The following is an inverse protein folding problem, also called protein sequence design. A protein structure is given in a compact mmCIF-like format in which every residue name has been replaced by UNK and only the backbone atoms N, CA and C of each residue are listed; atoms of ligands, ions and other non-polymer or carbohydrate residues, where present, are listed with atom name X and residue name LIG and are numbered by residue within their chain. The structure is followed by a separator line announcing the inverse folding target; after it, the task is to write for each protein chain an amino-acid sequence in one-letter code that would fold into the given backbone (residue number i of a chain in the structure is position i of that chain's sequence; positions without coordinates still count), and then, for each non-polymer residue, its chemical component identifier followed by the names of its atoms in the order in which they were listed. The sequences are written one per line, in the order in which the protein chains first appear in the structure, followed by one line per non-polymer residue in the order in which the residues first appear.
data_IF_353062340967
#
_entry.id   IF_353062340967
#
_cell.length_a   1.000
_cell.length_b   1.000
_cell.length_c   1.000
_cell.angle_alpha   90.00
_cell.angle_beta   90.00
_cell.angle_gamma   90.00
#
_symmetry.space_group_name_H-M   'P 1'
#
loop_
_entity.id
_entity.type
_entity.pdbx_description
1 polymer ?
#
# COMPACT_ATOMS: atom_id res chain seq x y z
N UNK A 1 -40.66 -36.69 -37.68
CA UNK A 1 -39.85 -35.88 -36.61
C UNK A 1 -40.01 -34.12 -36.80
N UNK A 2 -40.47 -33.98 -35.74
CA UNK A 2 -41.60 -32.66 -36.46
C UNK A 2 -39.84 -31.79 -35.50
N UNK A 3 -39.04 -30.85 -36.65
CA UNK A 3 -38.33 -30.11 -36.53
C UNK A 3 -38.59 -28.79 -35.81
N UNK A 4 -38.71 -28.68 -34.41
CA UNK A 4 -39.16 -27.58 -33.71
C UNK A 4 -37.92 -26.53 -33.69
N UNK A 5 -38.43 -25.28 -34.83
CA UNK A 5 -38.14 -24.32 -35.17
C UNK A 5 -37.67 -23.34 -34.08
N UNK A 6 -36.57 -23.58 -33.52
CA UNK A 6 -35.99 -22.59 -32.24
C UNK A 6 -36.28 -21.15 -32.80
N UNK A 7 -37.65 -20.54 -32.24
CA UNK A 7 -38.48 -19.35 -32.38
C UNK A 7 -36.86 -18.04 -31.77
N UNK A 8 -36.50 -17.40 -32.74
CA UNK A 8 -35.45 -16.02 -32.24
C UNK A 8 -36.36 -15.44 -31.32
N UNK A 9 -36.32 -15.31 -30.07
CA UNK A 9 -36.94 -14.21 -29.15
C UNK A 9 -35.98 -13.14 -29.56
N UNK A 10 -37.12 -12.02 -30.31
CA UNK A 10 -36.61 -10.75 -30.48
C UNK A 10 -36.77 -10.14 -29.33
N UNK A 11 -35.55 -9.70 -29.17
CA UNK A 11 -34.82 -9.04 -27.92
C UNK A 11 -35.97 -7.97 -27.28
N UNK A 12 -36.72 -8.26 -26.00
CA UNK A 12 -37.58 -7.75 -25.58
C UNK A 12 -36.70 -6.18 -25.09
N UNK A 13 -37.68 -5.21 -25.60
CA UNK A 13 -37.30 -3.89 -25.65
C UNK A 13 -37.47 -3.91 -23.40
N UNK A 14 -36.60 -4.02 -23.22
CA UNK A 14 -36.33 -3.39 -21.54
C UNK A 14 -36.48 -1.79 -21.26
N UNK A 15 -37.71 -1.80 -20.24
CA UNK A 15 -38.01 -0.87 -19.65
C UNK A 15 -36.65 0.09 -19.19
N UNK A 16 -36.69 1.19 -19.96
CA UNK A 16 -35.72 2.02 -18.90
C UNK A 16 -35.93 3.14 -18.59
N UNK A 17 -37.47 3.46 -18.42
CA UNK A 17 -37.84 4.73 -18.13
C UNK A 17 -37.88 4.80 -16.46
N UNK A 18 -38.01 5.96 -16.24
CA UNK A 18 -37.77 6.42 -14.14
C UNK A 18 -39.41 6.11 -13.97
N UNK A 19 -39.37 5.45 -12.54
CA UNK A 19 -40.84 4.75 -12.10
C UNK A 19 -40.55 6.41 -10.82
N UNK A 20 -39.58 6.12 -10.32
CA UNK A 20 -39.57 7.68 -8.75
C UNK A 20 -40.37 8.68 -9.63
N UNK A 21 -41.61 9.32 -8.74
CA UNK A 21 -42.05 10.31 -8.99
C UNK A 21 -41.62 11.46 -8.48
N UNK A 22 -41.58 12.86 -9.11
CA UNK A 22 -40.81 14.12 -8.43
C UNK A 22 -41.54 14.40 -6.76
N UNK A 23 -40.55 14.04 -6.20
CA UNK A 23 -40.35 14.19 -4.60
C UNK A 23 -40.81 12.66 -3.74
N UNK A 24 -40.97 12.20 -4.05
CA UNK A 24 -41.30 10.93 -3.39
C UNK A 24 -39.76 10.59 -2.98
N UNK A 25 -39.84 9.38 -1.88
CA UNK A 25 -38.94 9.16 -1.56
C UNK A 25 -38.62 7.50 -1.94
N UNK A 26 -36.92 7.45 -2.48
CA UNK A 26 -36.68 6.11 -3.20
C UNK A 26 -36.51 5.02 -2.45
N UNK A 27 -37.33 3.71 -2.60
CA UNK A 27 -37.94 2.66 -2.02
C UNK A 27 -36.97 1.50 -3.04
N UNK A 28 -36.86 0.31 -3.07
CA UNK A 28 -36.53 -0.80 -3.93
C UNK A 28 -38.15 -0.87 -5.04
N UNK A 29 -39.27 -0.56 -4.29
CA UNK A 29 -40.08 -0.84 -5.29
C UNK A 29 -40.48 0.14 -6.15
N UNK A 30 -39.97 1.35 -6.03
CA UNK A 30 -40.34 2.68 -6.57
C UNK A 30 -39.50 2.70 -7.59
N UNK A 31 -38.22 2.00 -7.64
CA UNK A 31 -37.19 2.64 -8.32
C UNK A 31 -36.72 1.54 -9.21
N UNK A 32 -37.19 2.14 -10.88
CA UNK A 32 -36.57 1.37 -11.87
C UNK A 32 -35.39 0.58 -11.77
N UNK A 33 -35.16 -0.93 -11.39
CA UNK A 33 -33.70 -1.42 -11.43
C UNK A 33 -32.70 -1.46 -12.96
N UNK A 34 -33.75 -1.37 -14.24
CA UNK A 34 -33.32 -1.01 -15.75
C UNK A 34 -32.79 0.24 -16.25
N UNK A 35 -33.13 1.35 -15.22
CA UNK A 35 -33.25 2.57 -15.33
C UNK A 35 -31.41 2.85 -14.95
N UNK A 36 -31.01 3.82 -15.62
CA UNK A 36 -29.16 3.72 -14.90
C UNK A 36 -29.27 4.86 -13.95
N UNK A 37 -30.31 5.95 -13.98
CA UNK A 37 -30.28 6.91 -13.18
C UNK A 37 -31.05 6.62 -11.46
N UNK A 38 -31.70 5.87 -11.74
CA UNK A 38 -32.66 4.83 -10.39
C UNK A 38 -32.05 3.45 -9.79
N UNK A 39 -31.23 2.71 -10.73
CA UNK A 39 -30.97 1.52 -10.01
C UNK A 39 -30.35 1.65 -9.07
N UNK A 40 -29.86 2.64 -8.62
CA UNK A 40 -29.02 2.64 -7.08
C UNK A 40 -29.57 3.31 -6.30
N UNK A 41 -30.58 4.48 -6.24
CA UNK A 41 -30.95 5.40 -5.48
C UNK A 41 -31.15 4.84 -4.16
N UNK A 42 -32.25 3.86 -3.80
CA UNK A 42 -32.70 3.14 -2.80
C UNK A 42 -31.78 2.73 -2.14
N UNK A 43 -30.15 2.38 -2.32
CA UNK A 43 -29.23 1.98 -1.74
C UNK A 43 -28.66 3.14 -1.03
N UNK A 44 -28.61 4.75 -1.46
CA UNK A 44 -28.17 5.73 -1.01
C UNK A 44 -29.63 6.31 0.22
N UNK A 45 -29.85 5.42 0.34
CA UNK A 45 -31.10 5.70 1.79
C UNK A 45 -30.84 5.37 2.75
N UNK A 46 -30.43 6.08 3.97
CA UNK A 46 -29.99 5.99 5.14
C UNK A 46 -28.29 5.39 5.64
N UNK A 47 -27.36 6.08 4.85
CA UNK A 47 -25.92 5.75 4.53
C UNK A 47 -25.75 5.66 6.20
N UNK A 48 -24.85 4.87 6.77
CA UNK A 48 -23.99 4.38 7.75
C UNK A 48 -23.51 6.26 8.14
N UNK A 49 -23.80 6.46 9.64
CA UNK A 49 -23.76 7.71 10.11
C UNK A 49 -24.93 8.85 10.13
N UNK A 50 -25.72 8.57 9.09
CA UNK A 50 -26.22 9.51 9.24
C UNK A 50 -27.66 9.54 10.34
N UNK A 51 -27.71 10.86 10.73
CA UNK A 51 -28.86 10.75 11.94
C UNK A 51 -29.78 12.58 11.66
N UNK A 52 -30.96 12.13 11.45
CA UNK A 52 -32.35 12.61 11.11
C UNK A 52 -32.52 12.66 9.72
N UNK A 53 -31.14 13.20 8.40
CA UNK A 53 -31.34 13.35 7.42
C UNK A 53 -31.58 11.72 6.74
N UNK A 54 -32.99 11.60 6.15
CA UNK A 54 -32.40 10.13 5.06
C UNK A 54 -31.49 10.08 3.65
N UNK A 55 -31.10 11.26 3.18
CA UNK A 55 -30.38 10.86 2.05
C UNK A 55 -28.99 12.40 2.42
N UNK A 56 -27.95 12.18 2.26
CA UNK A 56 -26.93 12.81 2.39
C UNK A 56 -26.59 14.22 1.14
N UNK A 57 -27.38 13.49 -0.27
CA UNK A 57 -27.52 14.55 -1.12
C UNK A 57 -28.82 14.87 -1.61
N UNK A 58 -28.78 15.64 -2.74
CA UNK A 58 -30.24 15.75 -3.72
C UNK A 58 -30.29 14.48 -4.56
N UNK A 59 -31.58 14.24 -4.56
CA UNK A 59 -31.86 12.89 -5.63
C UNK A 59 -31.29 13.42 -6.52
N UNK A 60 -31.46 14.13 -7.29
CA UNK A 60 -30.67 14.74 -8.92
C UNK A 60 -29.15 14.27 -8.47
N UNK A 61 -28.31 14.70 -7.71
CA UNK A 61 -27.05 14.22 -7.74
C UNK A 61 -27.07 12.72 -7.36
N UNK A 62 -27.82 12.02 -6.64
CA UNK A 62 -27.31 10.54 -6.38
C UNK A 62 -28.36 9.87 -7.95
N UNK A 63 -28.86 10.73 -9.03
CA UNK A 63 -29.38 10.23 -9.92
C UNK A 63 -27.97 9.83 -11.21
N UNK A 64 -27.45 11.56 -10.75
CA UNK A 64 -25.92 11.17 -11.29
C UNK A 64 -25.01 10.12 -11.08
N UNK A 65 -24.68 10.04 -9.83
CA UNK A 65 -23.99 8.61 -9.00
C UNK A 65 -24.54 7.53 -9.31
N UNK A 66 -25.68 7.26 -9.59
CA UNK A 66 -26.36 5.45 -10.10
C UNK A 66 -26.00 5.43 -11.64
N UNK A 67 -26.30 6.68 -11.67
CA UNK A 67 -25.89 6.23 -13.70
C UNK A 67 -24.23 6.08 -13.78
N UNK A 68 -23.23 6.88 -12.76
CA UNK A 68 -21.95 6.78 -12.58
C UNK A 68 -21.18 4.64 -12.45
N UNK A 69 -22.23 4.48 -11.34
CA UNK A 69 -22.04 3.21 -11.19
C UNK A 69 -22.32 2.32 -12.11
N UNK A 70 -23.67 2.55 -13.19
CA UNK A 70 -24.25 2.03 -14.05
C UNK A 70 -23.25 1.49 -15.28
N UNK A 71 -22.28 3.10 -15.74
CA UNK A 71 -21.58 3.26 -16.39
C UNK A 71 -19.92 2.27 -16.26
N UNK A 72 -20.47 1.96 -14.58
CA UNK A 72 -18.89 1.49 -14.33
C UNK A 72 -19.02 0.20 -14.19
N UNK A 73 -20.47 -0.55 -14.91
CA UNK A 73 -20.92 -1.97 -15.10
C UNK A 73 -21.63 -2.50 -13.49
N UNK A 74 -21.75 -2.01 -12.72
CA UNK A 74 -22.67 -2.12 -11.70
C UNK A 74 -23.95 -2.56 -12.34
N UNK A 75 -24.76 -3.46 -11.97
CA UNK A 75 -26.08 -4.07 -12.07
C UNK A 75 -26.87 -4.11 -10.29
N UNK A 76 -28.22 -3.83 -10.39
CA UNK A 76 -29.19 -4.25 -8.73
C UNK A 76 -29.41 -4.97 -8.58
N UNK A 77 -29.92 -5.86 -8.17
CA UNK A 77 -30.86 -7.15 -7.65
C UNK A 77 -32.01 -6.96 -8.81
N UNK A 78 -32.55 -7.86 -9.62
CA UNK A 78 -33.42 -7.18 -10.83
C UNK A 78 -33.35 -7.03 -11.84
N UNK A 79 -32.29 -6.20 -12.01
CA UNK A 79 -32.11 -5.83 -13.53
C UNK A 79 -31.76 -6.85 -14.08
N UNK A 80 -32.38 -7.08 -15.87
CA UNK A 80 -32.25 -7.74 -16.93
C UNK A 80 -31.38 -7.01 -17.82
N UNK A 81 -30.71 -6.25 -17.54
CA UNK A 81 -29.56 -5.50 -18.26
C UNK A 81 -28.33 -6.01 -18.28
N UNK A 82 -27.65 -7.26 -18.90
CA UNK A 82 -26.12 -7.34 -19.02
C UNK A 82 -25.10 -6.54 -17.89
N UNK A 83 -23.95 -6.30 -17.44
CA UNK A 83 -23.16 -5.59 -17.04
C UNK A 83 -21.92 -5.06 -18.09
N UNK A 84 -21.97 -4.09 -18.21
CA UNK A 84 -21.24 -3.79 -19.32
C UNK A 84 -20.17 -2.04 -18.74
N UNK A 85 -18.96 -2.68 -18.73
CA UNK A 85 -18.31 -1.65 -18.25
C UNK A 85 -18.17 -0.46 -19.07
N UNK A 86 -18.63 0.85 -19.46
CA UNK A 86 -18.05 1.70 -20.12
C UNK A 86 -17.38 2.55 -20.71
N UNK A 87 -16.82 2.88 -18.97
CA UNK A 87 -15.54 4.15 -18.19
C UNK A 87 -14.91 3.25 -17.56
N UNK A 88 -13.84 4.05 -17.19
CA UNK A 88 -12.50 3.67 -16.65
C UNK A 88 -12.22 5.09 -15.77
N UNK A 89 -11.82 5.00 -14.66
CA UNK A 89 -11.33 6.50 -13.39
C UNK A 89 -9.71 5.95 -13.98
N UNK A 90 -9.03 7.39 -14.74
CA UNK A 90 -7.81 7.40 -14.49
C UNK A 90 -6.98 8.56 -13.60
N UNK A 91 -6.39 7.94 -12.85
CA UNK A 91 -5.90 8.56 -11.89
C UNK A 91 -5.03 9.89 -12.21
N UNK A 92 -4.97 10.60 -11.10
CA UNK A 92 -4.06 11.70 -11.45
C UNK A 92 -2.65 10.93 -11.80
N UNK A 93 -1.37 12.39 -12.60
CA UNK A 93 -0.43 11.78 -13.08
C UNK A 93 0.72 12.40 -11.73
N UNK A 94 1.85 11.67 -11.47
CA UNK A 94 2.66 11.55 -11.11
C UNK A 94 3.36 13.09 -10.55
N UNK A 95 3.27 13.93 -12.04
CA UNK A 95 3.71 15.37 -12.18
C UNK A 95 2.43 16.25 -11.55
N UNK A 96 1.05 16.01 -11.09
CA UNK A 96 0.07 16.17 -10.58
C UNK A 96 0.86 17.09 -9.20
N UNK A 97 0.27 18.29 -8.99
CA UNK A 97 1.13 18.53 -7.45
C UNK A 97 0.26 18.33 -6.04
N UNK A 98 -0.65 17.28 -6.68
CA UNK A 98 -1.09 16.43 -5.06
C UNK A 98 -2.48 15.91 -5.79
N UNK A 99 -3.31 14.29 -5.10
CA UNK A 99 -4.25 14.28 -5.97
C UNK A 99 -5.57 14.99 -4.91
N UNK A 100 -5.39 15.93 -3.93
CA UNK A 100 -6.68 16.28 -3.73
C UNK A 100 -6.66 17.94 -4.56
N UNK A 101 -5.91 18.12 -5.46
CA UNK A 101 -5.65 19.29 -6.04
C UNK A 101 -5.94 19.52 -7.52
N UNK A 102 -5.51 17.84 -7.62
CA UNK A 102 -5.29 17.75 -9.20
C UNK A 102 -6.56 16.23 -9.38
N UNK A 103 -7.34 16.17 -9.86
CA UNK A 103 -8.84 15.27 -9.82
C UNK A 103 -7.99 14.10 -11.23
N UNK A 104 -8.26 13.06 -11.06
CA UNK A 104 -8.28 12.27 -11.87
C UNK A 104 -9.72 12.29 -12.82
N UNK A 105 -9.20 11.83 -13.93
CA UNK A 105 -10.44 11.86 -15.73
C UNK A 105 -11.07 10.48 -15.73
N UNK A 106 -12.19 10.46 -15.67
CA UNK A 106 -12.94 8.88 -16.42
C UNK A 106 -13.06 9.40 -17.80
N UNK A 107 -12.65 8.55 -18.28
CA UNK A 107 -11.88 8.07 -20.03
C UNK A 107 -12.96 6.97 -20.19
N UNK A 108 -13.74 7.18 -21.42
CA UNK A 108 -14.07 5.61 -22.15
C UNK A 108 -13.16 4.38 -22.01
N UNK A 109 -13.56 3.48 -21.46
CA UNK A 109 -12.80 1.81 -21.56
C UNK A 109 -11.87 1.64 -22.48
N UNK A 110 -11.78 1.81 -23.68
CA UNK A 110 -11.08 1.77 -24.76
C UNK A 110 -9.95 3.29 -24.75
N UNK A 111 -10.33 3.92 -23.95
CA UNK A 111 -8.93 4.99 -23.78
C UNK A 111 -7.86 4.39 -23.82
N UNK A 112 -6.88 4.79 -23.86
CA UNK A 112 -5.00 4.71 -24.11
C UNK A 112 -5.31 4.95 -22.90
N UNK A 113 -4.30 4.00 -21.59
CA UNK A 113 -4.16 4.51 -20.44
C UNK A 113 -3.09 5.50 -20.25
N UNK A 114 -3.38 6.57 -19.19
CA UNK A 114 -2.31 7.77 -19.34
C UNK A 114 -1.10 7.44 -18.72
N UNK A 115 0.25 7.32 -19.67
CA UNK A 115 1.14 7.40 -19.10
C UNK A 115 1.84 7.66 -17.79
N UNK A 116 1.95 6.06 -17.12
CA UNK A 116 2.99 6.36 -15.41
C UNK A 116 4.14 6.67 -15.56
N UNK A 117 4.52 7.72 -15.80
CA UNK A 117 5.82 8.12 -16.26
C UNK A 117 6.70 7.38 -15.14
N UNK A 118 7.32 6.53 -14.94
CA UNK A 118 8.20 5.40 -13.74
C UNK A 118 9.54 6.56 -13.52
N UNK A 119 9.81 7.64 -13.27
CA UNK A 119 11.35 8.16 -12.88
C UNK A 119 12.44 7.51 -12.72
N UNK A 120 11.81 6.35 -11.88
CA UNK A 120 12.96 5.19 -11.76
C UNK A 120 13.25 4.53 -12.29
N UNK A 121 12.57 3.96 -13.28
CA UNK A 121 12.59 3.05 -14.57
C UNK A 121 12.89 3.39 -15.38
N UNK A 122 12.43 5.09 -15.77
CA UNK A 122 13.75 5.85 -16.55
C UNK A 122 14.83 6.14 -16.13
N UNK A 123 15.26 6.73 -14.87
CA UNK A 123 16.43 6.87 -14.42
C UNK A 123 17.35 5.31 -14.71
N UNK A 124 16.81 4.40 -14.48
CA UNK A 124 17.64 2.59 -14.71
C UNK A 124 17.76 2.68 -16.13
N UNK A 125 17.04 2.88 -16.83
CA UNK A 125 17.37 2.82 -18.59
C UNK A 125 18.18 3.57 -19.00
N UNK A 126 18.42 4.64 -18.34
CA UNK A 126 19.72 5.78 -18.66
C UNK A 126 21.13 4.83 -18.76
N UNK A 127 22.26 5.10 -19.58
CA UNK A 127 23.19 4.90 -19.38
C UNK A 127 23.89 5.63 -18.40
N UNK A 128 24.94 4.78 -17.39
CA UNK A 128 25.68 5.70 -16.63
C UNK A 128 25.89 7.18 -16.89
N UNK A 129 27.15 7.71 -17.88
CA UNK A 129 27.30 8.94 -17.99
C UNK A 129 25.42 9.71 -18.47
N UNK A 130 24.56 9.31 -18.76
CA UNK A 130 23.58 10.06 -18.70
C UNK A 130 23.30 10.14 -17.25
N UNK A 131 22.95 9.14 -16.21
CA UNK A 131 22.88 8.87 -15.06
C UNK A 131 23.83 10.02 -14.26
N UNK A 132 24.94 10.55 -14.60
CA UNK A 132 25.44 11.59 -14.19
C UNK A 132 25.05 12.77 -14.26
N UNK A 133 25.34 13.26 -15.68
CA UNK A 133 24.72 14.31 -16.17
C UNK A 133 23.81 14.80 -15.75
N UNK A 134 22.47 13.83 -15.56
CA UNK A 134 21.05 13.93 -14.38
C UNK A 134 21.22 14.43 -13.22
N UNK A 135 21.93 13.53 -12.45
CA UNK A 135 22.80 14.01 -10.85
C UNK A 135 23.51 15.22 -11.10
N UNK A 136 24.28 15.75 -11.67
CA UNK A 136 24.54 17.05 -11.69
C UNK A 136 24.10 17.82 -12.03
N UNK A 137 22.70 17.95 -13.41
CA UNK A 137 21.79 18.62 -13.39
C UNK A 137 20.47 19.17 -12.03
N UNK A 138 20.73 17.91 -11.26
CA UNK A 138 19.78 18.15 -10.30
C UNK A 138 20.40 18.69 -9.16
N UNK A 139 21.63 18.88 -9.07
CA UNK A 139 22.61 19.32 -8.07
C UNK A 139 23.41 18.51 -7.14
N UNK A 140 23.33 17.48 -7.13
CA UNK A 140 23.66 15.90 -6.85
C UNK A 140 25.08 15.85 -7.13
N UNK A 141 26.25 15.27 -6.42
CA UNK A 141 27.68 14.88 -7.05
C UNK A 141 28.02 14.02 -7.67
N UNK A 142 27.75 13.87 -9.07
CA UNK A 142 27.56 12.87 -10.02
C UNK A 142 28.83 11.68 -9.51
N UNK A 143 29.35 11.86 -8.86
CA UNK A 143 30.49 10.83 -8.53
C UNK A 143 30.09 9.75 -7.24
N UNK A 144 29.47 10.87 -6.16
CA UNK A 144 28.89 10.20 -4.96
C UNK A 144 27.36 9.68 -5.14
N UNK A 145 26.83 10.16 -6.42
CA UNK A 145 25.49 9.63 -6.57
C UNK A 145 25.29 8.63 -6.93
N UNK A 146 26.37 8.32 -8.05
CA UNK A 146 25.99 7.13 -9.27
C UNK A 146 27.85 6.69 -9.05
N UNK A 147 27.70 5.48 -8.11
CA UNK A 147 29.64 5.12 -8.45
C UNK A 147 29.57 4.29 -10.04
N UNK A 148 31.34 4.27 -10.02
CA UNK A 148 31.34 3.45 -11.53
C UNK A 148 31.74 1.93 -11.17
N UNK A 149 31.17 1.16 -12.04
CA UNK A 149 31.17 -0.20 -12.10
C UNK A 149 32.42 -0.53 -11.55
N UNK A 150 33.21 0.01 -11.63
CA UNK A 150 34.50 -0.71 -11.44
C UNK A 150 34.74 -0.54 -9.37
N UNK A 151 33.85 -0.02 -9.02
CA UNK A 151 34.14 0.49 -7.96
C UNK A 151 32.38 0.14 -7.01
N UNK A 152 31.54 -0.79 -7.57
CA UNK A 152 30.55 -1.79 -7.12
C UNK A 152 31.22 -3.36 -7.36
N UNK A 153 32.23 -3.31 -8.39
CA UNK A 153 32.88 -4.71 -8.57
C UNK A 153 34.10 -4.85 -7.50
N UNK A 154 34.25 -3.65 -7.31
CA UNK A 154 36.02 -4.03 -6.21
C UNK A 154 34.97 -4.23 -4.78
N UNK A 155 33.60 -3.48 -4.27
CA UNK A 155 32.97 -4.12 -3.15
C UNK A 155 32.43 -5.55 -3.39
N UNK A 156 32.49 -6.46 -4.38
CA UNK A 156 31.95 -7.45 -4.46
C UNK A 156 33.14 -8.81 -4.87
N UNK A 157 34.49 -8.09 -5.01
CA UNK A 157 35.02 -9.07 -5.13
C UNK A 157 37.10 -8.62 -4.39
N UNK A 158 35.96 -7.92 -3.16
CA UNK A 158 37.22 -7.52 -2.09
C UNK A 158 38.60 -7.13 -2.40
N UNK A 159 38.93 -7.28 -3.33
CA UNK A 159 40.29 -7.03 -4.14
C UNK A 159 41.05 -5.42 -3.64
N UNK A 160 40.30 -4.45 -3.13
CA UNK A 160 40.75 -3.43 -2.68
C UNK A 160 41.68 -3.71 -1.44
N UNK A 161 42.87 -3.41 -1.55
CA UNK A 161 43.90 -2.79 -0.89
C UNK A 161 43.24 -1.90 0.29
N UNK A 162 42.79 -1.61 0.77
CA UNK A 162 42.20 -0.20 2.09
C UNK A 162 40.79 -0.73 2.80
N UNK A 163 40.97 -0.91 3.55
CA UNK A 163 39.50 -0.86 4.74
C UNK A 163 38.91 0.48 4.52
N UNK A 164 37.77 0.13 3.49
CA UNK A 164 36.39 1.15 3.50
C UNK A 164 35.72 1.06 4.57
N UNK A 165 35.55 2.47 4.98
CA UNK A 165 34.75 2.27 6.56
C UNK A 165 33.03 1.87 5.96
N UNK A 166 32.68 0.78 6.06
CA UNK A 166 31.22 0.98 5.52
C UNK A 166 30.68 -0.41 4.46
N UNK A 167 31.80 -0.80 4.50
CA UNK A 167 31.33 -2.57 3.48
C UNK A 167 30.77 -3.53 4.48
N UNK A 168 29.86 -4.37 3.98
CA UNK A 168 28.92 -5.53 4.68
C UNK A 168 29.48 -6.28 4.78
N UNK A 169 29.97 -6.66 5.99
CA UNK A 169 30.69 -7.75 6.20
C UNK A 169 29.39 -8.91 6.28
N UNK A 170 29.82 -9.59 5.37
CA UNK A 170 29.23 -10.90 5.08
C UNK A 170 29.99 -11.89 5.65
N UNK A 171 29.47 -12.82 7.05
CA UNK A 171 29.80 -13.88 8.10
C UNK A 171 30.02 -14.85 7.41
N UNK A 172 31.35 -15.34 7.80
CA UNK A 172 31.60 -17.10 7.16
C UNK A 172 30.44 -18.24 7.25
N UNK A 173 30.15 -18.46 5.94
CA UNK A 173 29.69 -20.08 5.80
C UNK A 173 29.36 -20.30 7.27
N UNK A 174 28.45 -21.07 7.94
CA UNK A 174 28.76 -21.98 9.15
C UNK A 174 28.52 -23.26 8.06
N UNK A 175 29.20 -24.49 8.30
CA UNK A 175 29.33 -25.84 8.14
C UNK A 175 28.10 -26.32 7.46
N UNK A 176 26.52 -25.79 8.64
CA UNK A 176 25.56 -26.69 8.35
C UNK A 176 24.31 -26.30 7.46
N UNK A 177 24.76 -25.57 6.45
CA UNK A 177 24.02 -25.18 5.66
C UNK A 177 22.76 -25.37 5.88
N UNK A 178 21.82 -24.43 6.43
CA UNK A 178 20.20 -23.47 6.18
C UNK A 178 20.13 -21.88 6.52
N UNK A 179 19.38 -21.83 6.06
CA UNK A 179 18.90 -19.47 5.64
C UNK A 179 20.07 -18.45 6.14
N UNK A 180 19.86 -17.88 4.45
CA UNK A 180 20.40 -16.60 4.47
C UNK A 180 19.35 -15.64 5.25
N UNK A 181 19.47 -14.91 6.50
CA UNK A 181 18.39 -14.11 6.95
C UNK A 181 19.22 -13.08 7.06
N UNK A 182 18.38 -11.56 6.75
CA UNK A 182 18.74 -10.01 6.57
C UNK A 182 19.05 -9.84 8.24
N UNK A 183 18.45 -10.98 8.93
CA UNK A 183 19.18 -10.50 10.61
C UNK A 183 20.08 -10.61 10.92
N UNK A 184 20.86 -9.89 11.67
CA UNK A 184 22.70 -9.17 11.76
C UNK A 184 23.05 -10.91 12.87
N UNK A 185 24.17 -11.24 12.10
CA UNK A 185 24.49 -12.76 12.28
C UNK A 185 25.21 -12.71 14.10
N UNK A 186 25.49 -11.16 14.62
CA UNK A 186 24.83 -11.52 16.23
C UNK A 186 23.59 -11.85 16.67
N UNK A 187 23.56 -13.30 16.94
CA UNK A 187 22.13 -13.38 17.90
C UNK A 187 22.21 -12.22 19.02
N UNK A 188 21.68 -11.44 19.40
CA UNK A 188 21.67 -10.01 20.16
C UNK A 188 21.92 -10.27 21.45
N UNK A 189 21.90 -11.40 21.77
CA UNK A 189 22.56 -12.08 23.09
C UNK A 189 21.31 -12.08 23.79
N UNK A 190 21.04 -12.30 25.28
CA UNK A 190 19.53 -12.46 26.10
C UNK A 190 19.40 -11.05 26.16
N UNK A 191 17.94 -10.31 25.63
CA UNK A 191 17.65 -9.11 26.06
C UNK A 191 16.67 -9.06 27.13
N UNK A 192 16.83 -8.06 28.23
CA UNK A 192 16.10 -7.65 29.25
C UNK A 192 14.41 -7.55 28.99
N UNK A 193 14.39 -6.66 27.95
CA UNK A 193 13.65 -6.09 27.48
C UNK A 193 12.22 -7.06 26.86
N UNK A 194 12.69 -8.36 26.87
CA UNK A 194 11.73 -9.24 26.84
C UNK A 194 11.45 -10.28 27.62
N UNK A 195 11.67 -9.88 28.98
CA UNK A 195 11.58 -11.11 30.29
C UNK A 195 11.28 -10.07 31.14
N UNK A 196 10.28 -10.70 32.05
CA UNK A 196 9.75 -10.00 33.08
C UNK A 196 10.64 -9.66 34.11
N UNK A 197 10.65 -8.92 35.12
CA UNK A 197 11.73 -8.34 36.23
C UNK A 197 12.41 -9.65 36.88
N UNK A 198 11.66 -10.41 37.41
CA UNK A 198 11.88 -11.93 38.04
C UNK A 198 12.82 -12.42 37.75
N UNK A 199 12.69 -12.83 36.28
CA UNK A 199 13.62 -13.64 35.00
C UNK A 199 14.89 -13.14 34.94
N UNK A 200 14.70 -11.83 35.05
CA UNK A 200 15.84 -10.62 34.39
C UNK A 200 17.05 -10.46 35.79
N UNK A 201 16.66 -10.78 36.99
CA UNK A 201 16.97 -10.62 38.15
C UNK A 201 17.89 -12.39 38.21
N UNK A 202 16.78 -13.49 37.78
CA UNK A 202 17.86 -14.73 38.09
C UNK A 202 19.16 -15.05 37.14
N UNK A 203 18.32 -14.21 35.93
CA UNK A 203 19.65 -14.57 34.75
C UNK A 203 21.28 -13.66 35.45
N UNK A 204 20.93 -12.66 35.75
CA UNK A 204 21.51 -11.60 35.99
C UNK A 204 22.78 -12.00 36.89
N UNK A 205 22.32 -12.71 38.15
CA UNK A 205 22.90 -14.08 39.26
C UNK A 205 23.69 -15.11 38.45
N UNK A 206 23.64 -15.63 37.76
CA UNK A 206 23.68 -17.11 37.03
C UNK A 206 25.03 -16.52 35.79
N UNK A 207 25.04 -15.09 35.28
CA UNK A 207 25.75 -14.72 34.18
C UNK A 207 27.42 -14.27 34.81
N UNK A 208 28.44 -14.12 34.02
CA UNK A 208 29.68 -13.79 34.33
C UNK A 208 29.21 -12.36 34.38
N UNK A 209 30.45 -11.47 34.73
CA UNK A 209 30.27 -10.03 34.85
C UNK A 209 30.43 -9.10 33.44
N UNK A 210 30.92 -9.92 32.24
CA UNK A 210 31.12 -9.04 31.04
C UNK A 210 29.46 -8.99 30.68
N UNK A 211 28.63 -10.28 30.53
CA UNK A 211 27.16 -10.15 30.40
C UNK A 211 26.25 -9.69 30.94
N UNK A 212 26.75 -9.50 32.13
CA UNK A 212 25.95 -8.71 33.21
C UNK A 212 25.82 -7.21 32.88
N UNK A 213 27.12 -6.76 32.54
CA UNK A 213 27.03 -5.39 32.53
C UNK A 213 26.59 -4.93 30.86
N UNK A 214 26.53 -6.11 30.29
CA UNK A 214 25.97 -6.19 28.80
C UNK A 214 24.54 -5.87 29.10
N UNK A 215 23.96 -6.63 29.77
CA UNK A 215 22.42 -7.07 30.36
C UNK A 215 22.11 -5.41 30.52
N UNK A 216 22.67 -5.09 31.67
CA UNK A 216 21.97 -3.79 32.34
C UNK A 216 22.51 -2.46 31.78
N UNK A 217 23.44 -2.36 30.51
CA UNK A 217 23.61 -1.04 29.48
C UNK A 217 22.52 -1.39 28.64
N UNK A 218 21.89 -2.31 28.16
CA UNK A 218 20.48 -2.60 27.42
C UNK A 218 19.58 -2.37 28.13
N UNK A 219 19.24 -2.69 29.53
CA UNK A 219 18.18 -1.95 30.26
C UNK A 219 18.14 -0.45 30.52
N UNK A 220 19.41 0.05 30.94
CA UNK A 220 19.47 1.53 31.28
C UNK A 220 19.19 2.18 30.05
N UNK A 221 19.62 1.65 28.70
CA UNK A 221 20.10 2.82 27.33
C UNK A 221 19.49 2.61 26.58
N UNK A 222 18.90 1.14 25.95
CA UNK A 222 17.74 0.55 25.24
C UNK A 222 16.92 0.28 25.46
N UNK A 223 16.35 0.56 26.51
CA UNK A 223 14.78 -0.17 27.29
C UNK A 223 14.18 0.75 26.83
N UNK A 224 13.01 1.24 26.69
CA UNK A 224 11.83 2.72 26.38
C UNK A 224 11.79 2.91 27.75
N UNK A 225 11.63 2.22 28.56
CA UNK A 225 11.22 2.79 30.57
C UNK A 225 11.94 1.51 31.35
N UNK A 226 13.77 2.16 31.55
CA UNK A 226 14.41 1.38 32.11
C UNK A 226 14.02 1.63 33.60
N UNK A 227 14.08 -0.32 34.55
CA UNK A 227 13.12 -0.67 35.64
C UNK A 227 14.08 -0.91 36.52
N UNK A 228 13.78 0.55 37.47
CA UNK A 228 14.36 0.53 38.66
C UNK A 228 14.76 -0.15 39.55
N UNK A 229 13.80 -1.54 40.08
CA UNK A 229 14.46 -2.38 40.74
C UNK A 229 15.06 -2.89 40.20
N UNK A 230 15.63 -3.33 38.87
CA UNK A 230 16.94 -3.59 37.97
C UNK A 230 17.97 -3.14 38.48
N UNK A 231 17.87 -1.73 38.42
CA UNK A 231 18.74 -1.02 38.40
C UNK A 231 19.08 0.09 39.44
N UNK A 232 18.65 -0.30 40.62
CA UNK A 232 18.79 0.44 41.89
C UNK A 232 19.50 -1.06 42.74
N UNK A 233 19.16 -2.65 42.14
CA UNK A 233 19.92 -3.36 42.56
C UNK A 233 21.26 -3.69 42.25
N UNK A 234 21.79 -3.25 41.04
CA UNK A 234 22.76 -2.85 40.51
C UNK A 234 23.79 -1.56 40.40
N UNK A 235 23.94 -0.68 41.46
CA UNK A 235 23.68 0.60 40.96
C UNK A 235 25.48 0.60 40.17
N UNK A 236 26.47 -0.10 40.59
CA UNK A 236 28.26 0.12 39.94
C UNK A 236 28.11 -0.68 38.42
N UNK A 237 27.36 -1.21 37.72
CA UNK A 237 27.59 -1.79 36.84
C UNK A 237 27.22 -1.30 35.63
N UNK A 238 27.87 -0.86 34.43
CA UNK A 238 27.34 -0.05 33.55
C UNK A 238 27.20 1.20 33.51
N UNK A 239 28.39 1.59 33.96
CA UNK A 239 29.17 3.32 34.10
C UNK A 239 29.98 3.10 32.68
#
# INVERSE_FOLDING_TARGET
MSKKSARVQEPQEVDTSPWLKAGDFPTFENCNPNCPEEAFLWMYSGLPGMKGAPLPFPIEYLREVSRRQWDCGARPPGSTIPSERKIKYQRPRQTDPHWLVSPGVWEPIDAPDRSQFDLKEFVASLPQDAKRALAEAMGFDPQGAVPSDDRIVEGVEGSGTGKVKGSPQYGRPSSDGAYVTNVPVRDPGWNPCLHTVDEVLEYLEAVDADERDRVLAIERYLSKKPRKTIIDRYPGVGV
#
